data_IF_172846352071
#
_entry.id   IF_172846352071
#
_cell.length_a   1.000
_cell.length_b   1.000
_cell.length_c   1.000
_cell.angle_alpha   90.00
_cell.angle_beta   90.00
_cell.angle_gamma   90.00
#
_symmetry.space_group_name_H-M   'P 1'
#
loop_
_entity.id
_entity.type
_entity.pdbx_description
1 polymer ?
#
# COMPACT_ATOMS: atom_id res chain seq x y z
N UNK A 1 -43.41 -38.57 -39.61
CA UNK A 1 -43.77 -37.66 -38.14
C UNK A 1 -42.55 -37.58 -37.35
N UNK A 2 -41.42 -38.52 -37.53
CA UNK A 2 -40.24 -39.11 -36.43
C UNK A 2 -39.57 -37.62 -36.29
N UNK A 3 -38.71 -36.95 -38.00
CA UNK A 3 -38.24 -36.09 -37.94
C UNK A 3 -38.32 -34.77 -36.92
N UNK A 4 -39.45 -33.97 -36.93
CA UNK A 4 -39.92 -33.06 -36.31
C UNK A 4 -39.95 -33.18 -35.00
N UNK A 5 -39.95 -34.07 -34.08
CA UNK A 5 -39.55 -34.35 -32.71
C UNK A 5 -38.07 -34.17 -32.22
N UNK A 6 -37.40 -34.34 -33.27
CA UNK A 6 -35.84 -34.23 -33.12
C UNK A 6 -35.34 -32.70 -33.40
N UNK A 7 -35.60 -32.13 -33.98
CA UNK A 7 -35.66 -30.93 -34.11
C UNK A 7 -36.15 -29.54 -33.24
N UNK A 8 -37.47 -30.18 -32.60
CA UNK A 8 -38.36 -29.72 -31.32
C UNK A 8 -37.25 -29.81 -30.14
N UNK A 9 -36.67 -30.83 -29.70
CA UNK A 9 -36.14 -31.08 -28.72
C UNK A 9 -34.42 -30.69 -28.77
N UNK A 10 -33.88 -30.37 -30.24
CA UNK A 10 -32.76 -30.18 -30.37
C UNK A 10 -32.97 -27.89 -30.21
N UNK A 11 -33.97 -27.56 -30.76
CA UNK A 11 -34.49 -26.20 -29.82
C UNK A 11 -34.64 -25.60 -28.87
N UNK A 12 -35.54 -26.95 -27.91
CA UNK A 12 -35.44 -26.92 -26.35
C UNK A 12 -34.26 -26.48 -25.59
N UNK A 13 -33.46 -27.74 -26.13
CA UNK A 13 -31.79 -27.88 -25.29
C UNK A 13 -31.35 -26.57 -25.90
N UNK A 14 -31.37 -25.93 -26.92
CA UNK A 14 -30.46 -24.83 -27.56
C UNK A 14 -31.12 -23.40 -26.50
N UNK A 15 -32.23 -23.85 -26.20
CA UNK A 15 -32.91 -22.68 -25.78
C UNK A 15 -32.71 -22.48 -24.30
N UNK A 16 -32.89 -23.68 -23.50
CA UNK A 16 -31.99 -23.82 -22.23
C UNK A 16 -30.39 -23.32 -21.67
N UNK A 17 -29.68 -23.85 -23.27
CA UNK A 17 -28.68 -23.32 -23.11
C UNK A 17 -28.60 -21.65 -23.43
N UNK A 18 -29.07 -21.34 -23.86
CA UNK A 18 -29.27 -19.56 -23.92
C UNK A 18 -29.58 -19.22 -22.82
N UNK A 19 -30.88 -19.56 -22.20
CA UNK A 19 -31.50 -19.32 -20.72
C UNK A 19 -29.91 -19.30 -20.03
N UNK A 20 -29.53 -19.90 -19.82
CA UNK A 20 -28.27 -20.48 -18.94
C UNK A 20 -27.47 -19.87 -18.96
N UNK A 21 -26.46 -19.17 -20.33
CA UNK A 21 -25.65 -18.21 -21.08
C UNK A 21 -26.36 -16.90 -20.30
N UNK A 22 -27.51 -16.53 -20.85
CA UNK A 22 -27.79 -14.97 -20.57
C UNK A 22 -28.26 -14.85 -19.11
N UNK A 23 -28.47 -16.09 -17.80
CA UNK A 23 -28.00 -15.92 -16.80
C UNK A 23 -26.98 -15.67 -16.06
N UNK A 24 -25.90 -16.61 -16.78
CA UNK A 24 -24.49 -16.53 -16.33
C UNK A 24 -23.90 -15.44 -16.44
N UNK A 25 -24.35 -14.81 -17.83
CA UNK A 25 -23.84 -13.20 -18.23
C UNK A 25 -24.31 -12.26 -17.04
N UNK A 26 -25.72 -12.15 -16.93
CA UNK A 26 -26.34 -11.47 -15.97
C UNK A 26 -25.89 -11.17 -14.37
N UNK A 27 -25.83 -12.58 -13.99
CA UNK A 27 -24.76 -12.88 -13.00
C UNK A 27 -23.32 -12.60 -12.47
N UNK A 28 -23.05 -12.18 -14.05
CA UNK A 28 -21.42 -11.61 -14.02
C UNK A 28 -21.65 -10.11 -14.27
N UNK A 29 -22.75 -9.85 -14.97
CA UNK A 29 -22.80 -7.99 -15.07
C UNK A 29 -23.14 -7.34 -13.75
N UNK A 30 -24.44 -8.08 -12.20
CA UNK A 30 -24.13 -7.51 -11.27
C UNK A 30 -23.29 -7.62 -10.00
N UNK A 31 -21.90 -7.32 -10.85
CA UNK A 31 -20.84 -7.58 -9.68
C UNK A 31 -19.68 -5.70 -9.62
N UNK A 32 -21.04 -4.77 -9.65
CA UNK A 32 -20.48 -3.42 -9.17
C UNK A 32 -19.87 -3.39 -7.80
N UNK A 33 -20.50 -4.01 -6.53
CA UNK A 33 -20.63 -4.07 -5.28
C UNK A 33 -18.78 -4.26 -5.26
N UNK A 34 -18.15 -5.65 -5.23
CA UNK A 34 -16.86 -5.53 -5.74
C UNK A 34 -15.77 -4.78 -5.71
N UNK A 35 -15.83 -3.95 -6.65
CA UNK A 35 -14.93 -2.69 -7.29
C UNK A 35 -15.09 -1.65 -6.12
N UNK A 36 -16.48 -1.17 -5.46
CA UNK A 36 -16.45 -0.72 -4.65
C UNK A 36 -15.73 -1.32 -3.44
N UNK A 37 -16.05 -2.25 -2.71
CA UNK A 37 -14.96 -2.78 -2.30
C UNK A 37 -13.92 -2.50 -1.73
N UNK A 38 -13.10 -3.13 -2.87
CA UNK A 38 -11.95 -2.85 -3.22
C UNK A 38 -11.38 -0.96 -2.83
N UNK A 39 -12.41 -0.42 -3.59
CA UNK A 39 -12.13 0.95 -3.12
C UNK A 39 -12.14 1.55 -1.84
N UNK A 40 -12.80 0.77 -0.96
CA UNK A 40 -12.61 1.00 0.50
C UNK A 40 -11.61 0.54 1.42
N UNK A 41 -11.59 -0.48 0.76
CA UNK A 41 -10.20 -0.94 1.44
C UNK A 41 -8.78 0.04 0.87
N UNK A 42 -8.82 0.15 0.07
CA UNK A 42 -7.87 1.18 -0.83
C UNK A 42 -7.57 2.17 0.61
N UNK A 43 -8.92 3.01 0.54
CA UNK A 43 -9.04 3.96 1.68
C UNK A 43 -8.78 3.73 2.99
N UNK A 44 -9.46 2.82 3.46
CA UNK A 44 -8.81 2.14 4.62
C UNK A 44 -7.33 1.97 4.81
N UNK A 45 -6.86 1.23 3.52
CA UNK A 45 -5.58 0.99 3.43
C UNK A 45 -4.39 2.32 4.23
N UNK A 46 -4.73 3.31 3.06
CA UNK A 46 -3.97 4.53 3.00
C UNK A 46 -4.25 5.17 4.41
N UNK A 47 -5.60 5.53 4.95
CA UNK A 47 -5.79 5.84 6.70
C UNK A 47 -4.86 5.16 7.77
N UNK A 48 -4.46 3.69 7.65
CA UNK A 48 -3.76 3.05 8.25
C UNK A 48 -2.05 3.55 8.33
N UNK A 49 -1.73 3.57 6.99
CA UNK A 49 -0.46 3.70 6.60
C UNK A 49 -0.34 5.54 7.36
N UNK A 50 -1.05 6.35 7.12
CA UNK A 50 -1.14 7.82 7.58
C UNK A 50 -1.00 7.56 9.00
N UNK A 51 -1.85 6.26 10.14
CA UNK A 51 -1.65 6.68 11.53
C UNK A 51 -0.68 5.90 11.82
N UNK A 52 0.33 4.85 11.30
CA UNK A 52 1.42 4.52 11.40
C UNK A 52 2.28 5.64 11.04
N UNK A 53 2.48 6.19 10.01
CA UNK A 53 3.81 7.52 9.81
C UNK A 53 3.39 8.63 10.64
N UNK A 54 2.03 8.76 11.60
CA UNK A 54 1.85 9.82 12.57
C UNK A 54 2.66 9.55 14.19
N UNK A 55 2.20 8.00 14.67
CA UNK A 55 2.75 7.43 15.19
C UNK A 55 4.01 7.11 15.38
N UNK A 56 5.10 6.70 14.37
CA UNK A 56 6.53 6.88 14.19
C UNK A 56 6.96 8.18 14.60
N UNK A 57 6.36 9.15 14.21
CA UNK A 57 6.62 10.51 14.07
C UNK A 57 6.79 10.90 16.13
N UNK A 58 5.63 10.49 16.19
CA UNK A 58 5.14 10.70 17.77
C UNK A 58 6.68 10.20 18.83
N UNK A 59 6.87 9.02 18.17
CA UNK A 59 7.64 8.02 18.96
C UNK A 59 9.23 8.84 19.15
N UNK A 60 9.48 9.76 17.96
CA UNK A 60 10.59 10.33 17.90
C UNK A 60 10.42 11.89 18.89
N UNK A 61 9.57 11.84 19.60
CA UNK A 61 9.33 12.62 20.62
C UNK A 61 9.22 11.77 22.20
N UNK A 62 8.56 11.35 21.97
CA UNK A 62 8.03 10.96 23.37
C UNK A 62 8.51 9.61 24.02
N UNK A 63 9.43 8.78 23.17
CA UNK A 63 9.90 7.52 23.12
C UNK A 63 8.68 6.36 23.15
N UNK A 64 7.17 6.82 23.64
CA UNK A 64 6.21 6.32 23.53
C UNK A 64 6.08 5.18 22.19
N UNK A 65 6.61 4.18 22.70
CA UNK A 65 6.99 2.69 21.53
C UNK A 65 5.00 2.64 20.91
N UNK A 66 3.67 2.91 21.74
CA UNK A 66 2.59 2.53 21.58
C UNK A 66 2.03 1.40 21.11
N UNK A 67 1.68 1.05 20.21
CA UNK A 67 1.29 -0.79 19.66
C UNK A 67 1.54 -0.54 18.26
N UNK A 68 2.15 0.00 17.79
CA UNK A 68 2.89 0.74 16.26
C UNK A 68 3.35 -1.05 15.44
N UNK A 69 3.54 -1.56 16.19
CA UNK A 69 3.93 -3.45 15.42
C UNK A 69 3.00 -4.05 15.13
N UNK A 70 1.53 -4.41 16.21
CA UNK A 70 0.90 -5.00 16.39
C UNK A 70 -0.20 -4.15 14.98
N UNK A 71 -0.21 -2.80 14.57
CA UNK A 71 -1.09 -2.23 14.05
C UNK A 71 0.04 -2.84 12.37
N UNK A 72 1.20 -2.71 12.19
CA UNK A 72 1.65 -2.86 11.10
C UNK A 72 0.99 -4.41 10.85
N UNK A 73 1.46 -5.17 11.76
CA UNK A 73 0.63 -6.86 11.34
C UNK A 73 -0.70 -7.00 10.94
N UNK A 74 -1.29 -6.33 11.66
CA UNK A 74 -3.20 -6.00 10.86
C UNK A 74 -2.75 -5.33 9.61
N UNK A 75 -2.59 -4.43 9.56
CA UNK A 75 -2.63 -4.03 8.47
C UNK A 75 -2.06 -4.89 7.01
N UNK A 76 -0.58 -5.53 7.38
CA UNK A 76 -0.07 -6.40 6.62
C UNK A 76 -0.97 -7.26 5.98
N UNK A 77 -1.59 -7.97 6.93
CA UNK A 77 -3.60 -9.08 6.82
C UNK A 77 -4.20 -8.63 5.73
N UNK A 78 -4.35 -7.30 6.25
CA UNK A 78 -5.91 -6.48 5.76
C UNK A 78 -5.63 -6.73 4.14
N UNK A 79 -4.46 -6.21 4.05
CA UNK A 79 -3.37 -6.03 2.57
C UNK A 79 -3.53 -7.20 1.81
N UNK A 80 -2.58 -8.08 2.33
CA UNK A 80 -2.79 -9.80 1.66
C UNK A 80 -4.33 -10.40 1.67
N UNK A 81 -5.89 -9.93 2.24
CA UNK A 81 -7.24 -10.08 1.64
C UNK A 81 -7.24 -8.85 0.99
N UNK A 82 -6.56 -7.64 0.93
CA UNK A 82 -7.73 -7.24 -0.62
C UNK A 82 -6.65 -7.71 -1.27
N UNK A 83 -5.52 -8.32 -1.31
CA UNK A 83 -5.08 -8.66 -2.80
C UNK A 83 -5.50 -10.03 -3.38
N UNK A 84 -5.84 -10.78 -2.25
CA UNK A 84 -6.82 -12.09 -2.55
C UNK A 84 -8.19 -11.56 -3.49
N UNK A 85 -9.10 -10.79 -2.69
CA UNK A 85 -10.11 -10.17 -3.38
C UNK A 85 -9.66 -9.39 -4.60
N UNK A 86 -8.68 -8.93 -4.66
CA UNK A 86 -8.68 -8.09 -5.82
C UNK A 86 -8.11 -9.21 -7.04
N UNK A 87 -7.08 -10.67 -7.06
CA UNK A 87 -6.97 -11.60 -7.72
C UNK A 87 -8.40 -12.45 -8.28
N UNK A 88 -9.00 -12.37 -7.32
CA UNK A 88 -10.64 -13.63 -7.42
C UNK A 88 -11.34 -12.55 -8.57
N UNK A 89 -11.55 -11.21 -8.32
CA UNK A 89 -12.38 -10.36 -8.70
C UNK A 89 -11.59 -10.32 -10.29
N UNK A 90 -10.58 -10.73 -10.79
CA UNK A 90 -9.97 -10.31 -11.51
C UNK A 90 -10.12 -11.62 -12.70
N UNK A 91 -10.49 -12.95 -12.22
CA UNK A 91 -10.64 -14.13 -13.01
C UNK A 91 -12.28 -14.64 -13.06
N UNK A 92 -12.99 -13.46 -12.54
CA UNK A 92 -14.16 -13.59 -13.02
C UNK A 92 -14.92 -13.01 -13.67
N UNK A 93 -14.07 -11.81 -14.55
CA UNK A 93 -14.36 -10.69 -15.65
C UNK A 93 -13.79 -11.44 -17.10
N UNK A 94 -14.45 -11.98 -18.10
CA UNK A 94 -14.63 -12.49 -19.42
C UNK A 94 -13.38 -11.66 -20.40
N UNK A 95 -13.19 -10.22 -19.82
CA UNK A 95 -12.38 -9.42 -20.82
C UNK A 95 -11.08 -9.24 -19.74
N UNK A 96 -10.16 -9.29 -19.90
CA UNK A 96 -9.60 -8.95 -19.08
C UNK A 96 -9.17 -7.35 -19.11
N UNK A 97 -9.16 -7.20 -17.91
CA UNK A 97 -9.20 -5.97 -17.04
C UNK A 97 -7.87 -5.18 -16.67
N UNK A 98 -8.01 -3.80 -16.61
CA UNK A 98 -6.21 -3.41 -15.83
C UNK A 98 -6.49 -3.91 -14.69
N UNK A 99 -5.03 -4.11 -14.29
CA UNK A 99 -4.44 -4.94 -12.77
C UNK A 99 -4.41 -3.76 -12.07
N UNK A 100 -4.88 -2.82 -11.95
CA UNK A 100 -5.06 -1.72 -11.26
C UNK A 100 -4.69 -2.24 -9.08
N UNK A 101 -6.03 -2.71 -9.33
CA UNK A 101 -6.30 -3.06 -7.46
C UNK A 101 -5.04 -4.30 -7.15
N UNK A 102 -5.27 -5.15 -8.16
CA UNK A 102 -3.98 -6.12 -7.63
C UNK A 102 -2.37 -5.56 -7.54
N UNK A 103 -2.55 -4.44 -8.54
CA UNK A 103 -0.90 -3.85 -8.23
C UNK A 103 -0.47 -2.96 -7.32
N UNK A 104 -1.78 -2.25 -7.00
CA UNK A 104 -1.70 -1.52 -5.82
C UNK A 104 -2.04 -1.83 -4.53
N UNK A 105 -2.29 -3.06 -4.49
CA UNK A 105 -2.25 -4.08 -2.74
C UNK A 105 -0.74 -4.68 -2.91
N UNK A 106 -0.41 -4.71 -4.07
CA UNK A 106 1.02 -5.51 -3.96
C UNK A 106 2.06 -4.27 -3.64
N UNK A 107 1.95 -3.25 -3.80
CA UNK A 107 2.90 -2.00 -4.17
C UNK A 107 2.54 -2.03 -2.42
N UNK A 108 1.20 -1.46 -1.40
CA UNK A 108 0.98 -1.63 -0.49
C UNK A 108 1.80 -2.29 0.38
N UNK A 109 1.75 -3.76 -0.01
CA UNK A 109 2.30 -5.00 0.69
C UNK A 109 3.76 -4.95 1.01
N UNK A 110 4.23 -4.60 -0.18
CA UNK A 110 5.97 -3.81 -0.23
C UNK A 110 6.35 -2.60 0.34
N UNK A 111 5.59 -1.76 0.53
CA UNK A 111 5.35 -0.86 1.82
C UNK A 111 5.47 -1.35 3.04
N UNK A 112 4.46 -1.98 3.53
CA UNK A 112 4.33 -2.19 5.02
C UNK A 112 5.43 -3.37 5.47
N UNK A 113 6.12 -3.98 4.84
CA UNK A 113 7.85 -4.30 5.10
C UNK A 113 8.60 -3.55 5.21
N UNK A 114 8.71 -2.24 4.45
CA UNK A 114 9.51 -1.64 5.19
C UNK A 114 9.07 -0.45 6.10
N UNK A 115 8.20 -0.42 6.32
CA UNK A 115 7.76 0.07 7.74
C UNK A 115 7.68 -0.92 8.51
N UNK A 116 8.30 -2.17 8.93
CA UNK A 116 9.04 -3.29 9.79
C UNK A 116 9.98 -2.84 10.19
N UNK A 117 11.20 -2.43 8.82
CA UNK A 117 12.70 -2.24 9.30
C UNK A 117 12.86 -0.86 9.71
N UNK A 118 12.05 0.50 9.57
CA UNK A 118 11.79 1.35 10.22
C UNK A 118 11.45 1.24 11.36
N UNK A 119 10.67 0.74 11.68
CA UNK A 119 10.45 0.58 13.18
C UNK A 119 11.74 -0.40 13.96
N UNK A 120 12.01 -0.71 13.33
CA UNK A 120 13.43 -1.88 14.34
C UNK A 120 14.47 -0.71 14.28
N UNK A 121 14.52 0.04 13.51
CA UNK A 121 15.49 1.25 13.64
C UNK A 121 15.37 2.33 14.66
N UNK A 122 13.84 2.65 14.57
CA UNK A 122 13.81 3.72 15.66
C UNK A 122 13.23 2.87 17.11
N UNK A 123 13.36 1.78 17.47
CA UNK A 123 13.86 1.20 18.73
C UNK A 123 15.16 1.09 19.21
N UNK A 124 16.10 1.19 18.24
CA UNK A 124 17.69 0.99 18.35
C UNK A 124 18.12 2.35 18.50
N UNK A 125 17.26 3.61 18.74
CA UNK A 125 17.28 4.79 18.57
C UNK A 125 17.23 4.82 20.28
N UNK A 126 18.55 5.59 21.25
CA UNK A 126 18.52 5.83 22.79
C UNK A 126 18.06 7.24 22.55
N UNK A 127 18.14 8.40 21.73
CA UNK A 127 18.11 9.62 22.28
C UNK A 127 17.41 10.39 20.72
N UNK A 128 16.12 9.73 20.53
CA UNK A 128 15.38 9.99 19.70
C UNK A 128 15.31 11.23 19.32
N UNK A 129 14.52 12.39 20.66
CA UNK A 129 14.64 13.42 20.31
C UNK A 129 15.59 14.95 19.64
N UNK A 130 16.70 13.90 19.96
CA UNK A 130 18.06 15.37 19.87
C UNK A 130 18.33 15.82 18.69
N UNK A 131 18.07 14.28 17.53
CA UNK A 131 18.27 14.41 16.00
C UNK A 131 17.11 14.34 15.33
N UNK A 132 16.04 13.84 15.77
CA UNK A 132 14.70 13.39 15.17
C UNK A 132 13.68 14.24 14.51
N UNK A 133 13.98 15.51 14.68
CA UNK A 133 13.27 16.87 14.27
C UNK A 133 13.04 16.88 13.06
N UNK A 134 13.69 16.75 11.92
CA UNK A 134 13.63 17.25 10.58
C UNK A 134 12.96 15.37 10.33
N UNK A 135 13.02 14.39 10.84
CA UNK A 135 12.60 13.11 10.27
C UNK A 135 10.86 13.16 10.68
N UNK A 136 10.46 13.76 11.65
CA UNK A 136 9.61 13.74 12.81
C UNK A 136 8.43 14.75 11.25
N UNK A 137 9.11 15.80 11.31
CA UNK A 137 8.61 16.85 10.09
C UNK A 137 8.24 15.85 8.70
N UNK A 138 9.31 15.17 8.60
CA UNK A 138 9.37 14.73 7.35
C UNK A 138 7.81 13.29 7.03
N UNK A 139 7.79 12.77 8.39
CA UNK A 139 6.92 11.98 8.63
C UNK A 139 5.41 12.46 8.58
N UNK A 140 5.24 13.48 9.07
CA UNK A 140 3.95 14.39 9.68
C UNK A 140 3.63 14.98 8.29
N UNK A 141 4.34 15.27 7.20
CA UNK A 141 4.29 16.09 5.99
C UNK A 141 3.78 14.79 5.08
N UNK A 142 4.57 13.22 5.38
CA UNK A 142 4.38 12.50 4.40
C UNK A 142 2.59 12.21 4.66
N UNK A 143 2.56 12.05 6.12
CA UNK A 143 0.92 11.28 6.59
C UNK A 143 0.05 12.30 6.38
N UNK A 144 0.03 13.36 6.19
CA UNK A 144 -0.71 14.41 5.42
C UNK A 144 -0.79 14.46 4.16
N UNK A 145 -0.33 14.30 3.46
CA UNK A 145 -0.16 13.86 2.04
C UNK A 145 -0.24 12.31 0.99
N UNK A 146 -0.29 11.89 1.80
CA UNK A 146 -0.07 9.85 1.61
C UNK A 146 -1.53 10.39 1.04
N UNK A 147 -1.55 9.58 -0.45
CA UNK A 147 -2.49 8.82 -0.48
C UNK A 147 -2.48 8.27 -2.29
N UNK A 148 -3.10 7.93 -2.72
CA UNK A 148 -3.23 7.16 -4.14
C UNK A 148 -2.42 8.11 -5.42
N UNK A 149 -2.67 9.38 -5.45
CA UNK A 149 -2.91 10.61 -6.13
C UNK A 149 -1.71 10.93 -6.11
N UNK A 150 -1.17 11.24 -5.08
CA UNK A 150 0.44 12.24 -4.57
C UNK A 150 1.09 10.40 -5.61
N UNK A 151 2.12 11.33 -6.12
CA UNK A 151 3.51 10.65 -6.79
C UNK A 151 4.61 10.64 -5.92
N UNK A 152 4.97 10.71 -4.87
CA UNK A 152 5.51 10.71 -4.24
C UNK A 152 7.36 11.77 -4.72
N UNK A 153 7.26 12.50 -5.82
CA UNK A 153 8.13 13.47 -5.82
C UNK A 153 8.61 14.32 -4.76
N UNK A 154 7.63 15.12 -4.50
CA UNK A 154 7.84 16.01 -3.36
C UNK A 154 8.09 15.45 -1.90
N UNK A 155 7.87 14.89 -1.72
CA UNK A 155 8.59 13.83 -0.71
C UNK A 155 9.78 13.37 -0.63
N UNK A 156 10.08 13.14 -1.94
CA UNK A 156 11.59 12.30 -1.96
C UNK A 156 12.23 13.51 -2.50
N UNK A 157 12.34 14.95 -2.78
CA UNK A 157 13.03 15.60 -2.83
C UNK A 157 13.24 16.47 -1.37
N UNK A 158 11.70 16.14 -0.51
CA UNK A 158 12.23 16.89 1.30
C UNK A 158 13.38 16.06 1.73
N UNK A 159 13.44 14.52 1.32
CA UNK A 159 14.30 13.40 1.85
C UNK A 159 15.56 13.61 1.70
N UNK A 160 15.95 14.13 0.09
CA UNK A 160 17.13 14.73 -0.22
C UNK A 160 17.62 16.01 0.69
N UNK A 161 16.68 16.97 0.98
CA UNK A 161 16.97 18.07 1.78
C UNK A 161 17.69 17.41 3.03
N UNK A 162 17.09 16.49 4.01
CA UNK A 162 17.64 16.10 4.74
C UNK A 162 18.72 15.43 4.90
N UNK A 163 18.85 14.55 3.82
CA UNK A 163 20.58 13.99 3.89
C UNK A 163 21.86 15.33 3.74
N UNK A 164 20.88 16.14 3.01
CA UNK A 164 22.11 17.01 2.73
C UNK A 164 22.24 18.24 3.88
N UNK A 165 21.75 17.87 4.83
CA UNK A 165 21.65 17.96 6.31
C UNK A 165 22.12 17.56 7.38
N UNK A 166 22.19 16.29 7.19
CA UNK A 166 22.74 15.50 7.69
C UNK A 166 24.32 15.46 7.49
N UNK A 167 24.61 15.63 6.48
CA UNK A 167 26.04 15.87 5.55
C UNK A 167 26.84 16.89 6.05
N UNK A 168 26.21 18.06 6.78
CA UNK A 168 26.55 19.42 7.17
C UNK A 168 26.95 19.56 8.34
N UNK A 169 26.00 18.66 9.32
CA UNK A 169 26.28 18.35 10.47
C UNK A 169 27.67 18.43 11.49
N UNK A 170 28.11 18.82 12.13
CA UNK A 170 29.89 18.41 12.81
C UNK A 170 29.02 17.12 13.18
N UNK A 171 31.29 16.47 13.27
CA UNK A 171 31.08 14.74 13.50
C UNK A 171 30.31 14.81 14.77
N UNK A 172 29.72 13.22 15.23
CA UNK A 172 29.73 13.19 16.45
C UNK A 172 31.24 13.05 17.60
N UNK A 173 30.52 14.00 18.43
CA UNK A 173 31.48 14.24 19.34
C UNK A 173 31.61 12.66 20.32
N UNK A 174 30.62 11.84 20.62
CA UNK A 174 30.45 10.81 20.99
C UNK A 174 30.27 9.21 20.37
N UNK A 175 30.62 8.12 20.72
CA UNK A 175 29.87 6.71 20.47
C UNK A 175 28.19 6.52 20.70
N UNK A 176 27.86 7.25 21.76
CA UNK A 176 26.11 7.22 21.79
C UNK A 176 25.71 7.95 20.99
N UNK A 177 25.94 8.83 20.74
CA UNK A 177 25.52 10.33 19.57
C UNK A 177 25.72 9.37 18.14
N UNK A 178 27.05 8.71 17.98
CA UNK A 178 27.33 8.27 16.92
C UNK A 178 26.33 7.36 16.34
N UNK A 179 26.30 6.01 16.99
CA UNK A 179 25.05 5.22 17.14
C UNK A 179 23.59 5.78 17.09
N UNK A 180 23.40 6.56 17.70
CA UNK A 180 21.98 7.20 17.19
C UNK A 180 21.80 7.55 15.82
N UNK A 181 22.42 8.43 15.60
CA UNK A 181 22.54 9.62 14.40
C UNK A 181 22.40 8.23 13.21
N UNK A 182 23.39 7.14 13.09
CA UNK A 182 23.44 6.26 12.41
C UNK A 182 22.18 5.44 11.93
N UNK A 183 21.57 4.91 13.19
CA UNK A 183 20.37 4.08 13.07
C UNK A 183 19.42 5.71 12.65
N UNK A 184 18.74 6.52 12.79
CA UNK A 184 18.57 7.92 11.74
C UNK A 184 18.90 7.77 10.61
N UNK A 185 20.14 7.55 10.08
CA UNK A 185 20.20 7.39 8.65
C UNK A 185 19.81 6.38 7.73
N UNK A 186 19.62 5.22 8.24
CA UNK A 186 19.07 3.94 8.60
C UNK A 186 17.71 4.16 7.83
N UNK A 187 17.36 4.33 9.27
CA UNK A 187 15.46 5.00 8.90
C UNK A 187 14.98 5.45 8.07
N UNK A 188 15.93 6.92 7.78
CA UNK A 188 16.06 7.80 6.85
C UNK A 188 15.77 7.16 5.14
N UNK A 189 16.98 6.15 5.06
CA UNK A 189 16.98 5.17 4.31
C UNK A 189 15.85 4.14 3.62
N UNK A 190 15.46 3.47 4.65
CA UNK A 190 14.11 2.82 4.77
C UNK A 190 13.19 3.25 4.43
N UNK A 191 12.70 4.60 4.94
CA UNK A 191 11.94 5.61 4.35
C UNK A 191 11.81 6.05 3.33
N UNK A 192 13.20 6.12 2.11
CA UNK A 192 13.16 6.73 1.39
C UNK A 192 12.53 5.62 0.02
N UNK A 193 13.03 3.93 0.32
CA UNK A 193 12.62 3.04 -0.29
C UNK A 193 11.15 2.82 -0.12
N UNK A 194 10.42 3.33 1.08
CA UNK A 194 8.90 3.40 1.09
C UNK A 194 8.18 4.14 0.25
N UNK A 195 9.15 5.35 0.18
CA UNK A 195 8.30 6.18 -1.03
C UNK A 195 8.43 5.91 -2.47
N UNK A 196 9.68 5.38 -2.53
CA UNK A 196 10.40 5.11 -4.27
C UNK A 196 9.64 3.83 -4.34
N UNK A 197 9.03 3.27 -3.65
CA UNK A 197 7.91 2.06 -3.74
C UNK A 197 6.55 2.45 -4.61
N UNK A 198 5.91 3.32 -4.08
CA UNK A 198 5.13 4.38 -4.80
C UNK A 198 5.23 5.10 -5.74
N UNK A 199 6.49 5.98 -5.90
CA UNK A 199 6.53 6.71 -6.91
C UNK A 199 6.41 5.65 -8.41
N UNK A 200 7.45 4.47 -8.49
CA UNK A 200 7.56 3.49 -9.34
C UNK A 200 6.08 3.29 -9.73
N UNK A 201 5.33 2.54 -8.88
CA UNK A 201 4.06 2.35 -9.04
C UNK A 201 3.11 3.70 -9.60
N UNK A 202 3.42 4.99 -9.27
CA UNK A 202 2.86 6.17 -10.14
C UNK A 202 3.18 6.14 -11.53
N UNK A 203 4.20 6.00 -11.89
CA UNK A 203 5.00 6.10 -13.35
C UNK A 203 4.72 4.68 -14.00
N UNK A 204 4.45 3.64 -13.30
CA UNK A 204 3.58 2.40 -14.62
C UNK A 204 2.38 2.72 -14.43
N UNK A 205 1.30 3.85 -13.81
CA UNK A 205 0.18 4.24 -14.36
C UNK A 205 0.18 4.98 -15.12
N UNK A 206 0.83 5.70 -15.14
CA UNK A 206 0.81 6.86 -16.11
C UNK A 206 1.31 6.52 -17.81
N UNK A 207 2.04 5.11 -17.74
CA UNK A 207 2.42 4.51 -18.76
C UNK A 207 1.25 3.37 -18.94
N UNK A 208 0.31 3.26 -18.73
CA UNK A 208 -1.00 2.51 -19.12
C UNK A 208 -1.99 3.38 -19.76
#
# INVERSE_FOLDING_TARGET
MEENMSWQLIGNEAGLMAIGLVFALLANVYMPDRTKQLKENQIQIEKEFRNILRQMAEFLLSENKGDVQIKCEHLLTFIRESQEDAREHQENYWLRQPLYYETYFSMRRAQVNVIKDMLENLERIQQPAYYGKHIYGLLIYTAETFSESNDGRQILARIEEVYVLYRQMPLPTSRPEFEDRAELFQFLQSFKSFIEIKAEFSQQKIKK
#
